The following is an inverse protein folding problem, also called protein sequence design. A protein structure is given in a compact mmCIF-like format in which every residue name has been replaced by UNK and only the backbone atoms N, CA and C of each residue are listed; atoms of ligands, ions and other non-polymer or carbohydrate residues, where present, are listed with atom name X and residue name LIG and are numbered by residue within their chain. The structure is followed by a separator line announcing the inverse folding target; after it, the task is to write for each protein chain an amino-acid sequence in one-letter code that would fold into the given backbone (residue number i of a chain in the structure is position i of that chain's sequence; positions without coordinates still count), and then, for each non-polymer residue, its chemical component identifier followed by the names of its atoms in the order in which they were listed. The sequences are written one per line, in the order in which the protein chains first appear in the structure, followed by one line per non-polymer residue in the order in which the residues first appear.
data_IF_738315197722
#
_entry.id   IF_738315197722
#
_cell.length_a   1.000
_cell.length_b   1.000
_cell.length_c   1.000
_cell.angle_alpha   90.00
_cell.angle_beta   90.00
_cell.angle_gamma   90.00
#
_symmetry.space_group_name_H-M   'P 1'
#
loop_
_entity.id
_entity.type
_entity.pdbx_description
1 polymer ?
#
# COMPACT_ATOMS: atom_id res chain seq x y z
N UNK A 1 6.18 6.29 -68.51
CA UNK A 1 4.91 6.69 -67.90
C UNK A 1 4.36 5.66 -67.21
N UNK A 2 4.71 4.45 -67.63
CA UNK A 2 3.79 2.94 -67.20
C UNK A 2 4.09 2.33 -65.92
N UNK A 3 5.89 2.70 -65.57
CA UNK A 3 6.12 2.09 -64.44
C UNK A 3 5.88 2.70 -62.94
N UNK A 4 5.18 4.10 -63.24
CA UNK A 4 4.29 5.10 -61.96
C UNK A 4 2.95 4.91 -61.30
N UNK A 5 2.76 4.35 -61.86
CA UNK A 5 1.28 3.62 -61.96
C UNK A 5 1.07 2.27 -61.01
N UNK A 6 2.37 1.48 -60.69
CA UNK A 6 2.57 0.27 -60.20
C UNK A 6 2.92 0.24 -58.89
N UNK A 7 3.49 1.81 -58.81
CA UNK A 7 3.93 1.95 -57.04
C UNK A 7 3.15 2.67 -56.05
N UNK A 8 1.76 2.93 -57.08
CA UNK A 8 0.80 3.23 -56.08
C UNK A 8 -0.25 1.91 -55.44
N UNK A 9 -0.37 0.92 -56.05
CA UNK A 9 -0.89 0.03 -55.88
C UNK A 9 -0.58 -1.16 -54.52
N UNK A 10 0.54 -0.75 -53.62
CA UNK A 10 0.98 -1.52 -52.56
C UNK A 10 0.86 -0.59 -51.21
N UNK A 11 0.63 0.41 -51.61
CA UNK A 11 0.72 1.38 -49.85
C UNK A 11 -0.92 0.91 -49.74
N UNK A 12 -1.56 0.19 -49.52
CA UNK A 12 -2.65 0.20 -48.92
C UNK A 12 -3.12 -1.38 -47.77
N UNK A 13 -2.46 -1.71 -47.62
CA UNK A 13 -2.33 -2.57 -46.26
C UNK A 13 -1.73 -2.03 -45.02
N UNK A 14 -2.79 -1.36 -45.10
CA UNK A 14 -3.08 -0.83 -43.50
C UNK A 14 -3.55 -1.85 -42.32
N UNK A 15 -2.23 -2.39 -41.65
CA UNK A 15 -2.54 -3.17 -40.68
C UNK A 15 -3.24 -2.67 -39.94
N UNK A 16 -4.48 -3.27 -39.62
CA UNK A 16 -5.58 -3.12 -38.80
C UNK A 16 -5.12 -4.09 -37.57
N UNK A 17 -3.67 -3.21 -36.60
CA UNK A 17 -3.70 -3.71 -35.31
C UNK A 17 -4.63 -3.72 -34.23
N UNK A 18 -5.50 -4.73 -34.30
CA UNK A 18 -6.90 -4.54 -33.60
C UNK A 18 -5.62 -4.56 -32.61
N UNK A 19 -5.57 -4.18 -31.30
CA UNK A 19 -5.34 -3.74 -30.13
C UNK A 19 -6.43 -4.55 -29.17
N UNK A 20 -6.35 -6.04 -29.12
CA UNK A 20 -7.10 -6.32 -27.76
C UNK A 20 -6.89 -5.90 -26.73
N UNK A 21 -7.55 -4.89 -26.30
CA UNK A 21 -7.04 -4.55 -24.53
C UNK A 21 -7.92 -5.60 -24.08
N UNK A 22 -6.94 -6.22 -23.67
CA UNK A 22 -7.40 -7.00 -22.85
C UNK A 22 -8.25 -6.56 -21.47
N UNK A 23 -8.99 -6.67 -21.03
CA UNK A 23 -9.46 -5.82 -20.02
C UNK A 23 -8.32 -6.37 -18.34
N UNK A 24 -7.76 -5.71 -18.26
CA UNK A 24 -7.25 -5.69 -16.84
C UNK A 24 -8.19 -5.69 -15.88
N UNK A 25 -8.24 -7.46 -15.67
CA UNK A 25 -9.13 -7.47 -14.73
C UNK A 25 -7.66 -7.31 -13.91
N UNK A 26 -8.47 -6.00 -12.70
CA UNK A 26 -7.55 -5.84 -11.51
C UNK A 26 -8.51 -6.79 -10.86
N UNK A 27 -7.30 -7.82 -10.02
CA UNK A 27 -7.60 -8.40 -8.62
C UNK A 27 -8.09 -7.65 -7.98
N UNK A 28 -9.27 -8.17 -7.15
CA UNK A 28 -9.75 -7.61 -6.18
C UNK A 28 -8.21 -7.58 -5.15
N UNK A 29 -7.61 -6.38 -4.72
CA UNK A 29 -6.35 -6.13 -3.83
C UNK A 29 -7.19 -6.93 -2.84
N UNK A 30 -6.51 -8.08 -1.84
CA UNK A 30 -7.02 -8.31 -0.34
C UNK A 30 -7.45 -7.09 0.19
N UNK A 31 -8.63 -7.46 0.59
CA UNK A 31 -8.78 -5.89 1.83
C UNK A 31 -8.06 -5.95 2.90
N UNK A 32 -6.98 -5.30 2.56
CA UNK A 32 -5.86 -5.00 3.77
C UNK A 32 -6.70 -3.73 4.65
N UNK A 33 -6.87 -4.57 5.69
CA UNK A 33 -7.04 -3.45 7.02
C UNK A 33 -5.95 -2.57 7.24
N UNK A 34 -6.38 -1.27 6.67
CA UNK A 34 -5.39 -0.02 7.16
C UNK A 34 -6.17 1.16 8.21
N UNK A 35 -4.96 1.09 8.93
CA UNK A 35 -5.15 1.95 9.25
C UNK A 35 -4.25 3.77 9.11
N UNK A 36 -5.38 4.84 9.54
CA UNK A 36 -4.02 6.37 9.18
C UNK A 36 -3.95 6.59 11.10
N UNK A 37 -2.81 7.18 11.18
CA UNK A 37 -2.09 7.45 11.98
C UNK A 37 -1.88 9.00 11.95
N UNK A 38 -2.68 10.01 12.52
CA UNK A 38 -2.37 11.35 12.20
C UNK A 38 -0.86 11.43 13.41
N UNK A 39 -0.11 12.15 12.56
CA UNK A 39 0.98 13.26 13.31
C UNK A 39 1.02 14.86 13.31
N UNK A 40 0.36 15.67 12.54
CA UNK A 40 0.14 16.69 12.26
C UNK A 40 0.27 17.89 13.82
N UNK A 41 -0.45 16.61 14.73
CA UNK A 41 -0.57 17.95 16.61
C UNK A 41 0.19 17.65 16.98
N UNK A 42 1.42 16.50 17.02
CA UNK A 42 2.45 16.22 17.26
C UNK A 42 3.65 16.75 17.27
N UNK A 43 4.51 16.84 18.47
CA UNK A 43 5.79 17.47 18.39
C UNK A 43 6.72 16.36 18.57
N UNK A 44 7.16 15.74 17.02
CA UNK A 44 7.71 14.92 17.04
C UNK A 44 9.51 15.18 17.55
N UNK A 45 9.93 16.29 17.86
CA UNK A 45 11.23 16.61 18.43
C UNK A 45 10.61 16.68 19.87
N UNK A 46 10.05 16.17 20.78
CA UNK A 46 9.70 15.88 22.03
C UNK A 46 9.79 14.57 22.10
N UNK A 47 10.40 14.23 23.58
CA UNK A 47 10.14 12.38 24.02
C UNK A 47 8.33 12.39 23.80
N UNK A 48 7.59 13.38 24.61
CA UNK A 48 6.42 13.45 24.90
C UNK A 48 5.53 12.92 23.24
N UNK A 49 6.25 13.85 22.48
CA UNK A 49 5.42 13.29 21.09
C UNK A 49 5.67 12.41 20.45
N UNK A 50 7.14 12.15 20.80
CA UNK A 50 7.43 10.47 20.33
C UNK A 50 6.22 9.59 20.84
N UNK A 51 6.54 9.83 22.09
CA UNK A 51 5.81 8.18 22.90
C UNK A 51 4.36 8.47 22.82
N UNK A 52 3.52 9.54 22.46
CA UNK A 52 2.47 9.81 22.32
C UNK A 52 2.08 9.04 20.70
N UNK A 53 3.15 9.39 19.40
CA UNK A 53 2.98 8.78 18.58
C UNK A 53 3.07 6.97 18.60
N UNK A 54 4.08 6.42 19.24
CA UNK A 54 4.06 5.58 19.68
C UNK A 54 3.07 4.64 20.14
N UNK A 55 1.91 5.35 21.00
CA UNK A 55 0.75 4.78 21.73
C UNK A 55 -0.16 4.47 20.14
N UNK A 56 -0.20 5.22 19.18
CA UNK A 56 -1.24 5.66 18.35
C UNK A 56 -0.96 4.35 17.47
N UNK A 57 0.50 4.22 17.15
CA UNK A 57 1.29 2.85 16.03
C UNK A 57 0.46 1.63 16.68
N UNK A 58 0.89 1.71 17.84
CA UNK A 58 0.16 0.34 18.67
C UNK A 58 -1.40 0.24 19.10
N UNK A 59 -1.60 1.37 18.59
CA UNK A 59 -3.20 1.11 18.33
C UNK A 59 -3.79 0.61 17.27
N UNK A 60 -3.14 1.54 16.06
CA UNK A 60 -3.25 1.40 14.97
C UNK A 60 -3.06 -0.50 14.77
N UNK A 61 -2.15 -1.01 15.14
CA UNK A 61 -1.24 -2.33 14.79
C UNK A 61 -2.58 -2.83 15.39
N UNK A 62 -3.58 -2.60 16.37
CA UNK A 62 -4.13 -3.97 17.17
C UNK A 62 -5.44 -3.44 16.18
N UNK A 63 -6.16 -2.41 15.85
CA UNK A 63 -7.04 -2.03 14.85
C UNK A 63 -6.99 -3.36 13.62
N UNK A 64 -5.33 -3.29 12.72
CA UNK A 64 -5.53 -3.94 11.48
C UNK A 64 -5.09 -5.31 12.02
N UNK A 65 -4.33 -5.88 12.53
CA UNK A 65 -4.37 -7.34 12.93
C UNK A 65 -4.93 -7.88 14.10
N UNK A 66 -6.14 -7.27 14.32
CA UNK A 66 -7.80 -7.63 15.27
C UNK A 66 -6.80 -8.35 16.37
N UNK A 67 -7.93 -8.84 17.01
CA UNK A 67 -7.63 -9.79 18.11
C UNK A 67 -7.99 -10.95 18.33
N UNK A 68 -7.72 -12.47 18.50
CA UNK A 68 -7.89 -13.40 18.67
C UNK A 68 -8.68 -14.06 20.14
N UNK A 69 -9.19 -14.81 19.92
CA UNK A 69 -10.07 -15.14 21.02
C UNK A 69 -9.07 -15.96 22.13
N UNK A 70 -9.39 -15.92 23.30
CA UNK A 70 -8.46 -16.28 24.61
C UNK A 70 -8.48 -18.14 24.46
N UNK A 71 -9.01 -18.63 23.92
CA UNK A 71 -8.98 -20.27 23.89
C UNK A 71 -8.31 -20.46 22.28
N UNK A 72 -8.39 -19.63 21.07
CA UNK A 72 -7.37 -19.50 19.97
C UNK A 72 -5.97 -19.34 20.00
N UNK A 73 -5.05 -20.50 20.55
CA UNK A 73 -3.34 -19.80 20.77
C UNK A 73 -2.67 -19.48 19.41
N UNK A 74 -3.79 -20.26 18.06
CA UNK A 74 -2.59 -20.38 17.19
C UNK A 74 -3.41 -18.74 16.35
N UNK A 75 -4.87 -18.42 16.48
CA UNK A 75 -4.93 -16.78 16.29
C UNK A 75 -4.38 -16.04 17.62
N UNK A 76 -3.86 -16.31 18.42
CA UNK A 76 -3.38 -14.98 19.21
C UNK A 76 -1.62 -15.35 18.63
N UNK A 77 -1.13 -16.05 18.72
CA UNK A 77 0.47 -16.40 17.89
C UNK A 77 0.11 -15.30 16.38
N UNK A 78 -0.59 -15.40 15.48
CA UNK A 78 -0.89 -15.02 14.53
C UNK A 78 -0.65 -13.25 14.57
N UNK A 79 -2.07 -13.40 15.22
CA UNK A 79 -2.11 -11.58 16.14
C UNK A 79 -0.70 -10.74 16.33
N UNK A 80 -0.33 -11.69 17.60
CA UNK A 80 0.65 -11.32 17.77
C UNK A 80 1.83 -10.67 17.06
N UNK A 81 2.36 -11.89 15.64
CA UNK A 81 3.34 -11.40 15.12
C UNK A 81 2.97 -10.49 14.14
N UNK A 82 1.63 -10.35 13.40
CA UNK A 82 1.27 -9.07 12.57
C UNK A 82 1.48 -7.90 13.57
N UNK A 83 1.19 -7.56 14.43
CA UNK A 83 1.18 -6.49 15.16
C UNK A 83 2.49 -6.25 15.39
N UNK A 84 3.82 -7.42 15.75
CA UNK A 84 5.09 -7.38 15.52
C UNK A 84 5.66 -6.65 14.16
N UNK A 85 5.24 -7.32 13.08
CA UNK A 85 5.79 -6.78 11.88
C UNK A 85 5.32 -5.63 11.47
N UNK A 86 3.98 -5.45 11.27
CA UNK A 86 3.41 -3.98 11.52
C UNK A 86 4.16 -2.78 12.25
N UNK A 87 4.25 -3.10 13.19
CA UNK A 87 4.79 -1.83 14.50
C UNK A 87 6.20 -1.87 13.95
N UNK A 88 6.98 -2.74 13.98
CA UNK A 88 8.80 -2.30 13.41
C UNK A 88 8.36 -1.63 12.45
N UNK A 89 8.05 -2.06 11.30
CA UNK A 89 7.91 -1.10 9.68
C UNK A 89 7.08 0.31 9.85
N UNK A 90 5.78 0.88 10.83
CA UNK A 90 5.72 1.94 11.47
C UNK A 90 6.54 2.45 12.19
N UNK A 91 7.19 1.97 12.51
CA UNK A 91 8.36 2.60 13.37
C UNK A 91 9.22 3.08 12.72
N UNK A 92 9.39 2.68 11.76
CA UNK A 92 10.86 2.55 10.95
C UNK A 92 10.26 3.70 9.59
N UNK A 93 9.24 3.95 9.38
CA UNK A 93 8.34 4.71 8.49
C UNK A 93 8.40 6.49 9.64
N UNK A 94 8.20 6.02 10.71
CA UNK A 94 8.08 7.01 11.62
C UNK A 94 9.03 8.48 11.37
N UNK A 95 10.32 7.26 11.61
CA UNK A 95 11.49 7.86 11.85
C UNK A 95 12.02 9.09 10.73
N UNK A 96 11.22 8.16 9.18
CA UNK A 96 12.33 8.86 8.30
C UNK A 96 11.06 10.16 7.99
N UNK A 97 9.88 10.03 8.33
CA UNK A 97 8.18 10.79 8.26
C UNK A 97 9.19 11.97 9.48
N UNK A 98 9.60 11.90 10.67
CA UNK A 98 10.08 13.07 11.79
C UNK A 98 10.49 14.11 10.69
N UNK A 99 11.32 13.72 9.62
CA UNK A 99 11.99 14.93 9.04
C UNK A 99 10.48 15.66 8.05
N UNK A 100 9.90 15.17 7.79
CA UNK A 100 9.20 15.82 6.79
C UNK A 100 7.53 16.14 6.74
N UNK A 101 7.15 15.21 7.63
CA UNK A 101 6.33 15.30 8.39
C UNK A 101 4.96 14.46 7.45
N UNK A 102 3.81 14.29 8.13
CA UNK A 102 2.98 13.61 7.11
C UNK A 102 1.96 12.26 7.71
N UNK A 103 0.82 11.93 7.61
CA UNK A 103 0.02 11.02 7.81
C UNK A 103 1.25 9.70 8.23
N UNK A 104 1.11 8.77 8.79
CA UNK A 104 1.27 7.06 8.63
C UNK A 104 0.57 6.12 8.59
N UNK A 105 0.74 5.70 7.23
CA UNK A 105 -0.63 4.57 7.13
C UNK A 105 0.43 2.91 7.51
N UNK A 106 -0.81 2.49 8.69
CA UNK A 106 -0.63 1.29 9.44
C UNK A 106 -1.26 0.27 8.42
N UNK A 107 -0.58 -0.85 7.41
CA UNK A 107 -1.47 -1.91 7.30
C UNK A 107 -0.56 -3.34 7.48
N UNK A 108 -1.72 -4.14 7.83
CA UNK A 108 -1.63 -5.84 7.78
C UNK A 108 -1.91 -6.43 6.17
N UNK A 109 -0.47 -6.97 6.31
CA UNK A 109 -0.71 -7.71 4.21
C UNK A 109 -0.93 -9.39 5.17
#
# INVERSE_FOLDING_TARGET
MKDTLKIIAISALATAAIIKAAPAVADPLPLQNVSVVHTADLDLTSKAGRTALDHRLVKAAYDVCGTASEIDLQGQNLAHKCRTDVLAKARAESQQLASRGGPIFVAAR
#
